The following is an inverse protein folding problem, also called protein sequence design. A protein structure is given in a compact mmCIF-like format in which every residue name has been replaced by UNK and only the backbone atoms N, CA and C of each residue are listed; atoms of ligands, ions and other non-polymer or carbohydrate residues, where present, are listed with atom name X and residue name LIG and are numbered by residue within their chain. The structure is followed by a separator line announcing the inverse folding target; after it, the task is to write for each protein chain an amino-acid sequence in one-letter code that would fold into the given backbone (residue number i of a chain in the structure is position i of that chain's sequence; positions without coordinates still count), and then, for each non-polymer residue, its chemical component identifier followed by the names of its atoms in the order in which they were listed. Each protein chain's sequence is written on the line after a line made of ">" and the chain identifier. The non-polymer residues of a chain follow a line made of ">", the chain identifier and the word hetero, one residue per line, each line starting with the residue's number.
data_IF_395566782871
#
_entry.id   IF_395566782871
#
_cell.length_a   1.000
_cell.length_b   1.000
_cell.length_c   1.000
_cell.angle_alpha   90.00
_cell.angle_beta   90.00
_cell.angle_gamma   90.00
#
_symmetry.space_group_name_H-M   'P 1'
#
loop_
_entity.id
_entity.type
_entity.pdbx_description
1 polymer ?
#
# COMPACT_ATOMS: atom_id res chain seq x y z
N UNK A 1 -24.32 -93.32 39.71
CA UNK A 1 -24.44 -91.92 39.54
C UNK A 1 -23.14 -91.31 39.29
N UNK A 2 -22.68 -90.37 38.93
CA UNK A 2 -21.69 -89.78 39.11
C UNK A 2 -21.93 -88.12 39.64
N UNK A 3 -21.30 -87.79 40.35
CA UNK A 3 -21.46 -86.37 40.90
C UNK A 3 -19.89 -85.96 40.09
N UNK A 4 -20.39 -84.50 39.23
CA UNK A 4 -19.09 -84.08 39.14
C UNK A 4 -19.50 -82.31 39.31
N UNK A 5 -18.43 -81.75 39.34
CA UNK A 5 -18.24 -80.44 39.58
C UNK A 5 -18.49 -79.36 38.52
N UNK A 6 -19.65 -78.58 38.74
CA UNK A 6 -20.14 -77.51 37.63
C UNK A 6 -18.82 -76.29 37.39
N UNK A 7 -18.82 -76.29 36.22
CA UNK A 7 -17.15 -75.61 35.20
C UNK A 7 -17.42 -74.26 36.01
N UNK A 8 -18.68 -73.20 36.33
CA UNK A 8 -19.06 -71.71 36.70
C UNK A 8 -19.09 -71.72 37.67
N UNK A 9 -19.32 -72.52 38.37
CA UNK A 9 -19.93 -72.33 40.51
C UNK A 9 -18.94 -73.24 40.83
N UNK A 10 -18.01 -74.20 40.46
CA UNK A 10 -17.60 -75.35 41.46
C UNK A 10 -18.10 -76.37 42.38
N UNK A 11 -19.45 -75.84 42.23
CA UNK A 11 -20.41 -76.83 42.93
C UNK A 11 -20.65 -78.56 42.65
N UNK A 12 -20.76 -78.89 43.05
CA UNK A 12 -21.05 -80.80 42.84
C UNK A 12 -22.47 -81.04 42.22
N UNK A 13 -22.66 -81.47 41.62
CA UNK A 13 -24.51 -81.78 40.72
C UNK A 13 -24.17 -83.30 40.61
N UNK A 14 -25.48 -83.86 40.53
CA UNK A 14 -26.06 -84.84 39.88
C UNK A 14 -25.80 -84.67 37.92
N UNK A 15 -25.11 -85.60 37.29
CA UNK A 15 -25.20 -85.13 36.35
C UNK A 15 -26.12 -85.91 35.09
N UNK A 16 -27.07 -85.61 34.72
CA UNK A 16 -27.86 -86.27 33.88
C UNK A 16 -27.55 -87.04 32.57
N UNK A 17 -26.50 -86.46 32.34
CA UNK A 17 -25.78 -86.61 30.76
C UNK A 17 -24.33 -86.91 31.39
N UNK A 18 -23.72 -87.65 30.23
CA UNK A 18 -22.04 -87.99 30.86
C UNK A 18 -21.63 -86.67 30.19
N UNK A 19 -22.53 -86.31 29.41
CA UNK A 19 -21.49 -84.51 28.75
C UNK A 19 -21.93 -83.90 29.82
N UNK A 20 -22.35 -83.25 30.32
CA UNK A 20 -23.73 -82.31 31.06
C UNK A 20 -22.04 -81.63 31.96
N UNK A 21 -21.91 -80.50 31.28
CA UNK A 21 -20.71 -79.51 32.37
C UNK A 21 -21.23 -78.92 33.41
N UNK A 22 -22.69 -78.39 32.96
CA UNK A 22 -23.13 -77.00 34.01
C UNK A 22 -24.17 -77.74 34.87
N UNK A 23 -24.41 -77.39 36.14
CA UNK A 23 -25.45 -77.73 37.26
C UNK A 23 -27.02 -77.60 36.81
N UNK A 24 -26.72 -75.75 36.04
CA UNK A 24 -28.20 -75.57 35.29
C UNK A 24 -27.92 -74.87 33.91
N UNK A 25 -29.02 -74.59 33.60
CA UNK A 25 -29.34 -73.75 32.15
C UNK A 25 -28.28 -72.19 32.45
N UNK A 26 -28.81 -71.58 33.92
CA UNK A 26 -28.17 -70.58 33.92
C UNK A 26 -26.79 -70.68 33.80
N UNK A 27 -25.79 -71.37 35.00
CA UNK A 27 -24.32 -72.08 34.75
C UNK A 27 -23.99 -71.45 33.34
N UNK A 28 -24.61 -71.88 32.99
CA UNK A 28 -24.17 -72.55 31.01
C UNK A 28 -24.44 -71.29 30.46
N UNK A 29 -25.41 -70.67 30.57
CA UNK A 29 -25.95 -68.95 29.89
C UNK A 29 -24.54 -68.28 30.92
N UNK A 30 -24.32 -67.90 31.90
CA UNK A 30 -23.33 -67.33 32.48
C UNK A 30 -21.82 -67.57 31.60
N UNK A 31 -21.57 -68.78 31.50
CA UNK A 31 -20.18 -69.02 30.81
C UNK A 31 -20.51 -68.79 29.52
N UNK A 32 -21.37 -68.76 28.74
CA UNK A 32 -21.76 -68.27 27.66
C UNK A 32 -21.55 -66.54 27.02
N UNK A 33 -22.14 -65.96 28.24
CA UNK A 33 -21.87 -64.42 28.27
C UNK A 33 -20.61 -64.12 28.69
N UNK A 34 -19.80 -64.68 29.32
CA UNK A 34 -18.24 -64.43 30.01
C UNK A 34 -17.84 -64.43 28.76
N UNK A 35 -18.00 -65.54 27.76
CA UNK A 35 -17.53 -66.01 26.44
C UNK A 35 -17.81 -64.90 25.42
N UNK A 36 -18.73 -64.57 25.67
CA UNK A 36 -19.26 -63.56 24.38
C UNK A 36 -18.50 -62.12 25.22
N UNK A 37 -18.29 -61.46 26.22
CA UNK A 37 -17.33 -60.53 27.02
C UNK A 37 -15.94 -60.42 26.56
N UNK A 38 -15.06 -62.09 26.43
CA UNK A 38 -13.74 -62.19 26.12
C UNK A 38 -13.43 -62.57 24.61
N UNK A 39 -14.28 -62.64 24.08
CA UNK A 39 -14.86 -62.53 22.48
C UNK A 39 -15.29 -61.34 22.05
N UNK A 40 -15.28 -60.46 22.71
CA UNK A 40 -15.44 -58.78 22.05
C UNK A 40 -14.40 -59.06 21.09
N UNK A 41 -14.79 -58.48 19.80
CA UNK A 41 -13.73 -58.19 18.73
C UNK A 41 -12.58 -57.70 18.97
N UNK A 42 -11.67 -57.63 19.21
CA UNK A 42 -10.36 -57.14 19.23
C UNK A 42 -10.34 -55.26 19.30
N UNK A 43 -10.29 -54.55 20.22
CA UNK A 43 -10.09 -53.30 19.96
C UNK A 43 -8.88 -53.08 19.21
N UNK A 44 -8.70 -52.37 17.93
CA UNK A 44 -8.44 -51.90 16.94
C UNK A 44 -7.55 -51.07 17.88
N UNK A 45 -5.66 -51.22 17.67
CA UNK A 45 -5.60 -50.18 18.92
C UNK A 45 -5.59 -49.02 18.67
N UNK A 46 -5.48 -48.24 20.29
CA UNK A 46 -4.97 -46.91 20.07
C UNK A 46 -3.97 -45.97 19.39
N UNK A 47 -3.11 -46.82 18.93
CA UNK A 47 -2.06 -46.43 17.93
C UNK A 47 -2.73 -45.70 15.80
N UNK A 48 -3.40 -46.61 15.53
CA UNK A 48 -4.12 -46.38 14.44
C UNK A 48 -4.99 -45.01 14.81
N UNK A 49 -5.93 -45.01 15.68
CA UNK A 49 -6.85 -43.60 15.79
C UNK A 49 -5.38 -42.17 16.36
N UNK A 50 -4.58 -42.83 17.02
CA UNK A 50 -3.46 -41.63 17.20
C UNK A 50 -2.76 -41.28 16.13
N UNK A 51 -2.79 -42.18 14.90
CA UNK A 51 -1.72 -42.01 13.47
C UNK A 51 -2.94 -41.31 12.77
N UNK A 52 -4.49 -41.58 12.80
CA UNK A 52 -5.16 -41.18 12.09
C UNK A 52 -5.65 -39.37 12.26
N UNK A 53 -5.71 -39.09 13.95
CA UNK A 53 -5.32 -37.85 14.41
C UNK A 53 -4.21 -37.10 13.98
N UNK A 54 -2.82 -37.74 14.21
CA UNK A 54 -1.80 -37.04 14.09
C UNK A 54 -1.74 -36.44 12.26
N UNK A 55 -2.63 -37.71 11.44
CA UNK A 55 -2.49 -37.43 9.78
C UNK A 55 -3.90 -36.24 9.49
N UNK A 56 -4.94 -36.10 9.92
CA UNK A 56 -5.77 -35.33 10.11
C UNK A 56 -5.25 -33.88 10.66
N UNK A 57 -4.31 -33.59 11.50
CA UNK A 57 -3.66 -32.60 12.46
C UNK A 57 -3.00 -32.27 11.08
N UNK A 58 -1.94 -32.97 10.81
CA UNK A 58 -0.81 -32.87 9.06
C UNK A 58 -1.45 -31.90 8.28
N UNK A 59 -3.08 -32.74 8.11
CA UNK A 59 -3.60 -31.96 6.75
C UNK A 59 -4.16 -31.32 7.07
N UNK A 60 -4.44 -30.49 8.08
CA UNK A 60 -5.23 -29.00 8.90
C UNK A 60 -4.23 -28.34 9.14
N UNK A 61 -2.47 -28.37 9.24
CA UNK A 61 -1.65 -27.62 9.34
C UNK A 61 -1.08 -27.29 7.66
N UNK A 62 -1.35 -27.90 6.62
CA UNK A 62 -0.54 -28.18 5.46
C UNK A 62 -1.98 -26.71 4.89
N UNK A 63 -3.16 -26.77 5.03
CA UNK A 63 -4.25 -26.49 4.25
C UNK A 63 -4.05 -24.64 5.02
N UNK A 64 -3.82 -24.95 6.45
CA UNK A 64 -3.04 -22.90 6.80
C UNK A 64 -2.53 -22.74 6.33
N UNK A 65 -1.03 -23.35 5.97
CA UNK A 65 -0.04 -22.96 5.34
C UNK A 65 -0.06 -22.63 4.70
N UNK A 66 -0.86 -23.27 3.23
CA UNK A 66 -1.53 -22.97 2.04
C UNK A 66 -2.32 -21.54 1.86
N UNK A 67 -3.14 -21.61 3.23
CA UNK A 67 -4.07 -20.46 3.18
C UNK A 67 -3.80 -19.22 3.35
N UNK A 68 -2.08 -19.06 4.22
CA UNK A 68 -1.55 -17.93 4.51
C UNK A 68 -0.72 -17.58 3.25
N UNK A 69 0.11 -18.68 2.71
CA UNK A 69 0.92 -18.60 1.45
C UNK A 69 -0.18 -17.97 0.33
N UNK A 70 -1.53 -18.14 0.43
CA UNK A 70 -2.02 -17.69 -0.51
C UNK A 70 -2.17 -16.42 -0.34
N UNK A 71 -2.61 -16.17 1.12
CA UNK A 71 -2.76 -14.59 1.79
C UNK A 71 -1.76 -13.79 1.53
N UNK A 72 -0.80 -14.62 1.36
CA UNK A 72 0.61 -13.39 1.45
C UNK A 72 0.95 -13.01 0.56
N UNK A 73 0.62 -13.98 -0.76
CA UNK A 73 0.64 -13.69 -2.17
C UNK A 73 0.35 -12.59 -2.95
N UNK A 74 -1.15 -12.76 -2.48
CA UNK A 74 -2.29 -11.54 -2.90
C UNK A 74 -1.50 -10.52 -2.52
N UNK A 75 -1.25 -10.05 -1.00
CA UNK A 75 -0.84 -8.86 -0.79
C UNK A 75 0.45 -8.77 -1.32
N UNK A 76 1.98 -9.38 -1.35
CA UNK A 76 2.18 -9.50 -2.33
C UNK A 76 2.07 -8.49 -3.86
N UNK A 77 1.41 -9.35 -4.50
CA UNK A 77 0.80 -8.61 -5.75
C UNK A 77 0.25 -7.67 -5.83
N UNK A 78 -0.56 -7.02 -5.00
CA UNK A 78 -1.17 -6.03 -4.72
C UNK A 78 0.22 -4.79 -4.44
N UNK A 79 1.09 -4.74 -3.53
CA UNK A 79 1.96 -4.57 -3.49
C UNK A 79 2.81 -3.82 -4.65
N UNK A 80 2.95 -4.71 -5.13
CA UNK A 80 3.86 -4.91 -6.36
C UNK A 80 3.28 -4.11 -7.78
N UNK A 81 1.62 -4.11 -7.85
CA UNK A 81 0.89 -3.28 -8.47
C UNK A 81 0.89 -1.76 -7.81
N UNK A 82 0.70 -1.76 -7.10
CA UNK A 82 0.61 -0.52 -6.45
C UNK A 82 2.46 0.53 -6.84
N UNK A 83 3.43 -0.37 -6.34
CA UNK A 83 4.95 0.11 -6.31
C UNK A 83 4.45 0.35 -8.29
N UNK A 84 4.44 -0.23 -8.86
CA UNK A 84 4.68 0.02 -10.61
C UNK A 84 3.88 1.31 -10.89
N UNK A 85 2.32 1.15 -10.07
CA UNK A 85 1.80 2.69 -10.53
C UNK A 85 2.85 3.85 -10.00
N UNK A 86 2.75 3.39 -8.46
CA UNK A 86 3.94 4.60 -7.89
C UNK A 86 4.86 5.24 -8.85
N UNK A 87 5.58 4.03 -9.45
CA UNK A 87 6.54 4.29 -10.32
C UNK A 87 6.40 5.04 -11.54
N UNK A 88 5.41 4.48 -12.66
CA UNK A 88 4.70 5.66 -13.57
C UNK A 88 4.28 6.93 -13.16
N UNK A 89 3.77 6.79 -12.01
CA UNK A 89 3.35 8.43 -11.61
C UNK A 89 4.63 9.03 -11.58
N UNK A 90 5.56 8.64 -10.77
CA UNK A 90 6.60 9.55 -10.45
C UNK A 90 7.32 9.76 -12.07
N UNK A 91 7.69 9.21 -13.18
CA UNK A 91 8.18 9.58 -14.01
C UNK A 91 7.48 10.71 -15.21
N UNK A 92 5.97 10.43 -14.56
CA UNK A 92 5.19 11.29 -15.32
C UNK A 92 5.05 12.68 -14.33
N UNK A 93 5.27 12.96 -13.61
CA UNK A 93 5.76 14.20 -12.89
C UNK A 93 7.19 14.99 -12.71
N UNK A 94 8.13 13.61 -13.05
CA UNK A 94 9.18 14.37 -13.46
C UNK A 94 9.21 14.94 -14.89
N UNK A 95 8.49 14.05 -15.80
CA UNK A 95 8.60 14.85 -17.16
C UNK A 95 8.15 16.39 -17.32
N UNK A 96 5.87 16.20 -16.44
CA UNK A 96 5.83 17.74 -16.09
C UNK A 96 6.28 18.83 -15.57
N UNK A 97 7.13 18.30 -14.26
CA UNK A 97 8.06 19.18 -13.57
C UNK A 97 9.22 19.67 -15.03
N UNK A 98 10.03 19.00 -15.64
CA UNK A 98 10.90 19.43 -16.91
C UNK A 98 10.08 20.31 -17.54
N UNK A 99 9.10 20.23 -17.88
CA UNK A 99 8.37 20.96 -18.80
C UNK A 99 8.51 22.15 -18.22
N UNK A 100 7.87 22.50 -17.05
CA UNK A 100 7.75 23.57 -16.22
C UNK A 100 9.07 24.35 -16.14
N UNK A 101 9.71 23.47 -15.68
CA UNK A 101 10.85 24.53 -16.07
C UNK A 101 11.81 24.79 -16.64
N UNK A 102 11.51 24.54 -17.83
CA UNK A 102 11.71 24.69 -19.49
C UNK A 102 10.72 26.16 -19.54
N UNK A 103 9.36 26.03 -19.27
CA UNK A 103 8.47 26.83 -19.49
C UNK A 103 8.81 28.31 -18.73
N UNK A 104 9.32 28.33 -17.36
CA UNK A 104 9.65 29.05 -16.53
C UNK A 104 11.13 30.14 -16.50
N UNK A 105 11.81 28.91 -17.36
CA UNK A 105 13.18 29.81 -18.03
C UNK A 105 12.84 30.45 -19.24
N UNK A 106 12.22 30.33 -20.47
CA UNK A 106 11.63 31.26 -21.33
C UNK A 106 10.60 32.50 -20.69
N UNK A 107 9.89 32.10 -19.96
CA UNK A 107 9.23 33.38 -19.24
C UNK A 107 10.34 34.37 -18.70
N UNK A 108 11.34 34.04 -17.68
CA UNK A 108 12.46 34.85 -17.49
C UNK A 108 13.08 35.23 -18.16
N UNK A 109 13.81 34.80 -19.33
CA UNK A 109 14.53 35.39 -20.20
C UNK A 109 14.01 36.38 -21.09
N UNK A 110 12.45 36.00 -21.31
CA UNK A 110 11.31 36.74 -21.82
C UNK A 110 11.22 38.04 -21.31
N UNK A 111 11.07 38.25 -19.98
CA UNK A 111 10.81 39.08 -18.89
C UNK A 111 11.99 39.84 -18.29
N UNK A 112 13.22 39.47 -18.72
CA UNK A 112 14.12 39.69 -18.62
C UNK A 112 14.67 41.19 -20.00
N UNK A 113 14.11 40.13 -21.07
CA UNK A 113 14.48 41.25 -22.57
C UNK A 113 13.10 42.22 -22.64
N UNK A 114 11.93 42.01 -22.32
CA UNK A 114 10.93 43.19 -22.02
C UNK A 114 12.17 43.99 -20.63
N UNK A 115 12.24 43.91 -19.99
CA UNK A 115 12.64 44.97 -19.23
C UNK A 115 13.92 45.43 -19.70
N UNK A 116 14.70 44.90 -20.11
CA UNK A 116 15.88 45.58 -21.33
C UNK A 116 15.23 46.45 -21.89
N UNK A 117 14.82 46.00 -22.97
CA UNK A 117 14.16 46.77 -24.00
C UNK A 117 13.13 47.97 -23.25
N UNK A 118 11.70 48.08 -22.23
CA UNK A 118 11.87 49.11 -21.38
C UNK A 118 12.89 50.20 -21.05
N UNK A 119 13.98 49.36 -20.60
CA UNK A 119 15.23 50.69 -19.95
C UNK A 119 15.30 51.43 -21.32
N UNK A 120 15.93 50.90 -22.12
CA UNK A 120 16.00 51.82 -23.46
C UNK A 120 15.36 52.33 -24.12
N UNK A 121 13.82 51.95 -24.15
CA UNK A 121 12.92 53.25 -24.62
C UNK A 121 12.78 54.44 -23.35
N UNK A 122 12.39 54.11 -22.05
CA UNK A 122 12.57 54.98 -21.64
C UNK A 122 13.66 56.29 -21.61
N UNK A 123 15.40 55.16 -21.43
CA UNK A 123 16.56 56.20 -21.77
C UNK A 123 16.16 57.54 -23.39
N UNK A 124 15.52 56.69 -24.09
CA UNK A 124 15.50 57.04 -25.54
C UNK A 124 14.76 58.23 -25.91
N UNK A 125 13.43 58.59 -25.13
CA UNK A 125 12.43 59.40 -24.30
C UNK A 125 12.84 60.39 -23.54
N UNK A 126 13.84 59.57 -22.65
CA UNK A 126 14.11 60.71 -22.09
C UNK A 126 15.16 62.09 -22.09
N UNK A 127 16.16 60.69 -23.54
CA UNK A 127 16.93 62.13 -24.49
C UNK A 127 16.06 62.69 -25.22
N UNK A 128 15.03 62.22 -25.98
CA UNK A 128 13.97 63.03 -26.83
C UNK A 128 13.58 63.92 -25.92
N UNK A 129 13.04 64.02 -25.33
CA UNK A 129 12.59 65.08 -24.22
C UNK A 129 13.79 66.21 -23.94
N UNK A 130 14.81 65.79 -23.42
CA UNK A 130 15.79 66.92 -23.69
C UNK A 130 16.00 67.90 -24.43
N UNK A 131 16.06 66.91 -25.58
CA UNK A 131 16.40 67.70 -27.08
C UNK A 131 15.91 68.58 -27.55
N UNK A 132 13.74 68.22 -27.51
CA UNK A 132 12.92 69.07 -27.26
C UNK A 132 13.22 70.21 -26.50
N UNK A 133 13.74 70.09 -24.95
CA UNK A 133 13.40 71.49 -24.22
C UNK A 133 14.31 72.19 -24.87
N UNK A 134 15.44 71.86 -25.32
CA UNK A 134 16.93 72.76 -25.30
C UNK A 134 16.05 73.16 -27.21
N UNK A 135 15.60 72.61 -27.55
CA UNK A 135 15.26 73.32 -29.27
C UNK A 135 14.51 74.67 -28.71
N UNK A 136 13.12 74.23 -27.66
CA UNK A 136 12.32 74.82 -27.75
C UNK A 136 12.80 76.44 -26.78
N UNK A 137 13.99 76.31 -25.95
CA UNK A 137 14.68 76.80 -25.45
C UNK A 137 15.35 78.40 -26.45
N UNK A 138 15.91 77.52 -27.27
CA UNK A 138 16.62 78.02 -28.57
C UNK A 138 16.32 78.02 -29.38
N UNK A 139 15.02 77.98 -29.45
CA UNK A 139 13.52 78.97 -30.56
C UNK A 139 13.24 80.36 -30.04
N UNK A 140 12.85 80.04 -28.93
CA UNK A 140 12.13 80.74 -27.93
C UNK A 140 10.63 80.42 -27.92
N UNK A 141 10.10 79.08 -28.38
CA UNK A 141 9.24 78.86 -28.47
C UNK A 141 8.98 78.21 -26.95
N UNK A 142 7.85 78.38 -26.16
CA UNK A 142 6.99 77.55 -25.11
C UNK A 142 6.52 75.78 -26.06
N UNK A 143 6.68 74.93 -25.14
CA UNK A 143 6.63 73.79 -25.18
C UNK A 143 4.97 73.54 -24.64
N UNK A 144 3.94 72.81 -25.30
CA UNK A 144 2.34 72.74 -25.48
C UNK A 144 2.36 72.15 -23.73
N UNK A 145 1.14 72.57 -23.57
CA UNK A 145 1.11 71.75 -21.83
C UNK A 145 0.30 70.68 -21.82
N UNK A 146 0.54 69.92 -22.80
CA UNK A 146 -0.17 68.74 -23.24
C UNK A 146 1.36 67.67 -23.47
N UNK A 147 2.53 68.11 -23.52
CA UNK A 147 3.59 67.71 -23.96
C UNK A 147 4.12 67.72 -22.15
N UNK A 148 4.31 68.97 -21.50
CA UNK A 148 4.69 69.40 -20.36
C UNK A 148 3.50 68.18 -19.07
N UNK A 149 2.40 67.69 -19.67
CA UNK A 149 2.08 66.90 -18.72
C UNK A 149 2.44 65.72 -18.89
N UNK A 150 2.68 65.28 -19.95
CA UNK A 150 3.41 63.75 -20.52
C UNK A 150 5.18 63.54 -19.70
N UNK A 151 5.71 64.77 -19.65
CA UNK A 151 6.52 65.01 -18.87
C UNK A 151 7.09 64.71 -17.67
N UNK A 152 6.03 65.52 -17.08
CA UNK A 152 5.46 65.57 -15.56
C UNK A 152 4.40 64.37 -14.84
N UNK A 153 4.12 63.86 -15.72
CA UNK A 153 3.60 62.19 -15.58
C UNK A 153 4.98 61.04 -15.22
N UNK A 154 5.96 61.16 -16.61
CA UNK A 154 6.91 60.57 -16.80
C UNK A 154 8.01 60.63 -15.53
N UNK A 155 8.17 61.68 -14.61
CA UNK A 155 8.86 62.20 -13.41
C UNK A 155 10.03 63.56 -14.36
N UNK A 156 9.66 63.72 -15.59
CA UNK A 156 10.89 64.82 -16.32
C UNK A 156 10.11 65.75 -16.06
N UNK A 157 11.00 67.05 -15.70
CA UNK A 157 10.66 68.25 -15.42
C UNK A 157 11.95 69.02 -16.05
N UNK A 158 11.21 70.53 -17.17
CA UNK A 158 12.10 70.42 -17.90
C UNK A 158 12.20 72.10 -17.16
N UNK A 159 11.88 72.57 -16.11
CA UNK A 159 12.63 73.44 -15.75
C UNK A 159 13.35 72.90 -14.46
N UNK A 160 13.45 71.91 -13.97
CA UNK A 160 14.64 71.87 -12.89
C UNK A 160 15.75 70.81 -13.75
N UNK A 161 17.16 71.94 -13.69
CA UNK A 161 17.84 71.60 -14.26
C UNK A 161 18.11 70.44 -13.42
N UNK A 162 18.46 69.05 -13.63
CA UNK A 162 19.33 67.92 -13.16
C UNK A 162 20.94 68.65 -12.80
N UNK A 163 21.34 69.51 -12.21
CA UNK A 163 22.51 69.35 -11.80
C UNK A 163 22.98 67.79 -12.13
N UNK A 164 24.39 67.88 -12.37
CA UNK A 164 24.86 66.32 -12.45
C UNK A 164 24.25 65.33 -12.17
N UNK A 165 24.60 64.14 -12.77
CA UNK A 165 25.05 62.92 -12.62
C UNK A 165 26.29 62.89 -11.96
N UNK A 166 26.89 62.30 -11.48
CA UNK A 166 28.51 62.70 -10.90
C UNK A 166 29.17 61.26 -12.30
N UNK A 167 29.58 62.09 -13.07
CA UNK A 167 30.66 60.69 -13.56
C UNK A 167 31.29 59.66 -12.76
N UNK A 168 30.96 58.04 -12.68
CA UNK A 168 32.20 57.40 -11.49
C UNK A 168 32.59 56.54 -13.01
#
# INVERSE_FOLDING_TARGET
>A
MTIKNCEECAKGFESSRKTQRFCSKRCANRQRDRRRRTRSPAQLPKAHSLATDLKAQLEATKRELESKARSCQRHREVLQSKLRSQASEIDRLEAENSEQRVSNNLLQSEVSRLKRAQRTNVQDLAHISAWLVSLAQAKGVALDQATLEIFRRRGWHPSKRQAGAPRL
#
